data_IF_416200101744
#
_entry.id   IF_416200101744
#
_cell.length_a   1.000
_cell.length_b   1.000
_cell.length_c   1.000
_cell.angle_alpha   90.00
_cell.angle_beta   90.00
_cell.angle_gamma   90.00
#
_symmetry.space_group_name_H-M   'P 1'
#
loop_
_entity.id
_entity.type
_entity.pdbx_description
1 polymer ?
#
# COMPACT_ATOMS: atom_id res chain seq x y z
N UNK A 1 -11.67 15.93 14.73
CA UNK A 1 -12.23 14.93 14.40
C UNK A 1 -12.59 15.11 12.95
N UNK A 2 -12.30 14.62 11.75
CA UNK A 2 -12.47 15.07 10.96
C UNK A 2 -14.00 14.02 10.17
N UNK A 3 -14.92 14.55 9.26
CA UNK A 3 -15.97 13.93 9.00
C UNK A 3 -15.39 12.78 7.43
N UNK A 4 -14.50 12.38 7.44
CA UNK A 4 -13.56 11.02 6.96
C UNK A 4 -13.59 10.38 8.13
N UNK A 5 -13.52 10.43 9.54
CA UNK A 5 -12.87 9.60 10.64
C UNK A 5 -13.99 8.91 10.91
N UNK A 6 -14.96 9.07 10.68
CA UNK A 6 -16.21 9.21 11.21
C UNK A 6 -17.07 8.33 10.12
N UNK A 7 -16.64 8.61 9.05
CA UNK A 7 -17.28 7.19 7.51
C UNK A 7 -16.37 5.93 7.62
N UNK A 8 -15.34 5.84 8.91
CA UNK A 8 -14.52 4.42 8.66
C UNK A 8 -15.21 3.57 10.36
N UNK A 9 -15.70 4.31 10.70
CA UNK A 9 -16.27 3.48 11.99
C UNK A 9 -17.09 2.13 12.32
N UNK A 10 -17.06 1.90 11.65
CA UNK A 10 -17.67 0.74 11.14
C UNK A 10 -16.73 -0.49 11.71
N UNK A 11 -16.16 -0.78 13.04
CA UNK A 11 -15.27 -1.55 13.87
C UNK A 11 -15.62 -3.03 13.33
N UNK A 12 -14.60 -3.22 12.05
CA UNK A 12 -14.40 -4.85 12.00
C UNK A 12 -13.10 -4.72 12.76
N UNK A 13 -13.03 -5.90 13.78
CA UNK A 13 -11.74 -5.96 14.45
C UNK A 13 -10.50 -5.87 13.28
N UNK A 14 -9.58 -5.00 13.22
CA UNK A 14 -8.18 -5.09 12.18
C UNK A 14 -7.53 -6.00 12.52
N UNK A 15 -7.51 -6.79 11.29
CA UNK A 15 -6.64 -8.73 11.43
C UNK A 15 -5.49 -8.58 12.06
N UNK A 16 -5.14 -9.43 12.93
CA UNK A 16 -3.90 -9.53 13.88
C UNK A 16 -2.76 -9.85 12.59
N UNK A 17 -1.52 -9.42 13.66
CA UNK A 17 -0.78 -9.59 12.74
C UNK A 17 -0.24 -11.42 11.70
N UNK A 18 -0.94 -12.47 12.71
CA UNK A 18 -0.70 -13.79 11.98
C UNK A 18 -1.63 -13.69 11.02
N UNK A 19 -2.73 -13.40 10.91
CA UNK A 19 -3.78 -13.29 10.02
C UNK A 19 -3.31 -12.88 8.56
N UNK A 20 -2.98 -11.47 9.46
CA UNK A 20 -2.01 -10.72 7.77
C UNK A 20 -0.93 -11.58 7.23
N UNK A 21 0.01 -12.30 8.00
CA UNK A 21 1.24 -13.00 7.44
C UNK A 21 0.37 -13.92 6.33
N UNK A 22 -0.82 -14.73 7.26
CA UNK A 22 -1.49 -16.04 7.00
C UNK A 22 -2.09 -15.46 5.07
N UNK A 23 -2.28 -14.45 4.97
CA UNK A 23 -3.04 -13.43 3.86
C UNK A 23 -1.76 -13.75 2.97
N UNK A 24 -0.51 -12.73 3.07
CA UNK A 24 0.68 -12.71 2.21
C UNK A 24 0.93 -14.20 1.92
N UNK A 25 0.84 -14.87 2.79
CA UNK A 25 1.95 -16.56 2.22
C UNK A 25 0.60 -16.73 1.04
N UNK A 26 -0.37 -16.90 1.76
CA UNK A 26 -1.54 -17.79 0.56
C UNK A 26 -1.38 -16.89 -1.11
N UNK A 27 -1.61 -15.23 -0.74
CA UNK A 27 -1.08 -14.42 -1.97
C UNK A 27 0.19 -15.07 -2.79
N UNK A 28 1.16 -15.46 -1.89
CA UNK A 28 2.52 -15.66 -2.38
C UNK A 28 2.44 -16.99 -3.03
N UNK A 29 1.63 -17.75 -2.60
CA UNK A 29 1.39 -19.37 -3.40
C UNK A 29 1.06 -19.04 -4.41
N UNK A 30 0.06 -18.22 -4.48
CA UNK A 30 -0.36 -18.02 -5.67
C UNK A 30 -0.28 -17.57 -6.81
N UNK A 31 1.02 -16.23 -6.52
CA UNK A 31 1.72 -16.03 -7.85
C UNK A 31 2.81 -16.41 -8.42
N UNK A 32 3.29 -16.34 -9.32
CA UNK A 32 4.44 -16.31 -10.34
C UNK A 32 5.70 -16.17 -10.41
N UNK A 33 7.05 -16.36 -10.31
CA UNK A 33 8.26 -15.23 -10.47
C UNK A 33 7.89 -14.53 -11.71
N UNK A 34 7.45 -13.04 -11.45
CA UNK A 34 8.05 -11.54 -12.36
C UNK A 34 6.41 -11.53 -12.56
N UNK A 35 5.78 -11.84 -12.24
CA UNK A 35 4.04 -11.56 -12.47
C UNK A 35 3.74 -10.47 -11.50
N UNK A 36 2.40 -9.53 -11.95
CA UNK A 36 2.20 -8.64 -11.17
C UNK A 36 1.69 -8.73 -9.97
N UNK A 37 1.19 -10.10 -9.41
CA UNK A 37 0.92 -10.39 -7.88
C UNK A 37 1.99 -10.22 -7.30
N UNK A 38 3.40 -11.30 -7.60
CA UNK A 38 4.65 -11.12 -7.20
C UNK A 38 5.32 -9.61 -7.03
N UNK A 39 4.79 -8.76 -8.29
CA UNK A 39 5.76 -7.16 -7.60
C UNK A 39 5.01 -6.94 -6.69
N UNK A 40 3.39 -6.59 -6.49
CA UNK A 40 3.08 -6.00 -5.66
C UNK A 40 2.75 -6.41 -4.47
N UNK A 41 3.29 -7.69 -4.09
CA UNK A 41 3.83 -8.26 -2.79
C UNK A 41 4.89 -7.48 -2.32
N UNK A 42 6.15 -7.52 -3.39
CA UNK A 42 7.30 -7.31 -3.28
C UNK A 42 7.17 -5.94 -2.52
N UNK A 43 6.48 -4.66 -3.03
CA UNK A 43 5.63 -3.22 -2.98
C UNK A 43 5.70 -3.74 -1.66
N UNK A 44 4.71 -4.47 -1.05
CA UNK A 44 4.26 -4.52 -0.22
C UNK A 44 5.04 -4.80 1.36
N UNK A 45 5.80 -5.69 0.81
CA UNK A 45 7.02 -6.08 1.91
C UNK A 45 8.05 -4.30 2.15
N UNK A 46 8.39 -4.01 0.52
CA UNK A 46 9.00 -2.72 0.85
C UNK A 46 8.57 -1.78 1.43
N UNK A 47 7.03 -1.49 1.91
CA UNK A 47 6.06 -0.97 2.42
C UNK A 47 6.42 -0.83 3.90
N UNK A 48 5.77 -2.39 4.95
CA UNK A 48 6.19 -3.10 5.89
C UNK A 48 7.52 -2.83 6.26
N UNK A 49 8.77 -2.55 5.41
CA UNK A 49 10.17 -2.18 5.84
C UNK A 49 10.29 -0.67 5.96
N UNK A 50 9.46 -0.14 5.13
CA UNK A 50 9.38 1.82 5.44
C UNK A 50 8.96 1.88 6.57
N UNK A 51 7.61 1.49 7.11
CA UNK A 51 6.90 1.25 8.22
C UNK A 51 7.68 1.06 9.42
N UNK A 52 8.55 -0.06 9.75
CA UNK A 52 9.43 -0.46 10.58
C UNK A 52 10.73 0.42 10.93
N UNK A 53 10.99 1.12 9.61
CA UNK A 53 12.15 2.44 9.65
C UNK A 53 11.54 3.74 10.36
N UNK A 54 10.33 3.83 10.05
CA UNK A 54 9.33 5.27 10.43
C UNK A 54 9.55 4.73 12.95
N UNK A 55 8.75 3.45 12.51
CA UNK A 55 8.80 3.12 14.01
C UNK A 55 10.23 3.32 14.84
N UNK A 56 11.53 3.09 14.62
CA UNK A 56 12.40 2.94 15.02
C UNK A 56 13.31 3.86 15.01
N UNK A 57 12.74 5.19 14.36
CA UNK A 57 13.81 6.29 13.80
C UNK A 57 13.84 7.08 15.30
N UNK A 58 14.85 7.67 15.93
CA UNK A 58 15.30 8.37 17.19
C UNK A 58 15.27 9.77 17.08
N UNK A 59 15.26 10.26 16.11
CA UNK A 59 15.73 11.56 15.56
C UNK A 59 14.72 12.23 14.59
N UNK A 60 14.92 13.30 14.59
CA UNK A 60 13.43 14.16 13.66
C UNK A 60 14.01 14.28 12.44
N UNK A 61 15.63 14.26 11.76
CA UNK A 61 16.04 14.05 10.86
C UNK A 61 15.78 12.24 10.25
N UNK A 62 15.82 11.41 10.96
CA UNK A 62 15.67 10.22 10.74
C UNK A 62 14.02 9.65 10.29
N UNK A 63 13.19 10.68 10.94
CA UNK A 63 11.87 10.66 10.73
C UNK A 63 11.66 10.98 9.43
N UNK A 64 12.11 12.01 9.60
CA UNK A 64 11.69 12.87 8.12
C UNK A 64 12.56 11.43 6.63
N UNK A 65 13.30 11.02 7.35
CA UNK A 65 13.74 10.43 5.77
C UNK A 65 13.21 8.85 6.28
N UNK A 66 12.46 8.92 6.49
CA UNK A 66 11.63 7.58 6.97
C UNK A 66 10.53 7.56 5.77
N UNK A 67 9.97 8.95 6.63
CA UNK A 67 8.88 9.25 5.59
C UNK A 67 8.82 9.44 4.36
N UNK A 68 9.88 10.31 3.88
CA UNK A 68 10.16 10.46 2.52
C UNK A 68 10.65 8.84 1.36
N UNK A 69 11.07 7.84 2.22
CA UNK A 69 11.20 7.32 1.54
C UNK A 69 9.95 6.02 1.82
N UNK A 70 9.38 5.99 2.77
CA UNK A 70 7.92 5.45 2.86
C UNK A 70 7.10 6.46 1.24
N UNK A 71 7.37 7.19 1.63
CA UNK A 71 5.81 7.77 0.56
C UNK A 71 6.63 7.88 -1.52
N UNK A 72 8.01 7.86 -1.77
CA UNK A 72 8.33 7.12 -2.50
C UNK A 72 8.34 5.56 -2.91
N UNK A 73 7.85 5.06 -2.31
CA UNK A 73 7.13 3.47 -2.21
C UNK A 73 5.80 3.01 -2.49
N UNK A 74 5.43 4.05 -1.48
CA UNK A 74 3.82 3.62 -0.86
C UNK A 74 2.82 4.52 -2.28
N UNK A 75 3.37 6.09 -2.71
CA UNK A 75 3.07 6.49 -3.74
C UNK A 75 3.26 5.86 -4.85
N UNK A 76 4.37 4.94 -5.49
CA UNK A 76 4.47 4.21 -6.74
C UNK A 76 3.77 3.12 -6.62
N UNK A 77 3.62 2.37 -5.96
CA UNK A 77 2.81 1.01 -5.80
C UNK A 77 1.28 1.77 -5.70
N UNK A 78 0.75 2.34 -4.99
CA UNK A 78 -0.53 2.63 -5.25
C UNK A 78 -0.76 3.27 -6.41
N UNK A 79 -0.51 4.56 -7.15
CA UNK A 79 -0.56 4.94 -8.21
C UNK A 79 -0.37 3.78 -9.11
N UNK A 80 0.60 2.60 -9.50
CA UNK A 80 0.02 1.36 -10.36
C UNK A 80 -0.80 0.77 -10.08
N UNK A 81 -1.38 0.10 -8.70
CA UNK A 81 -2.90 -0.11 -8.83
C UNK A 81 -4.08 0.83 -9.50
N UNK A 82 -3.95 1.80 -8.87
CA UNK A 82 -5.07 2.73 -9.29
C UNK A 82 -5.20 3.10 -10.91
N UNK A 83 -4.03 2.93 -11.87
CA UNK A 83 -4.07 2.90 -12.76
C UNK A 83 -3.96 1.54 -13.67
N UNK A 84 -3.24 0.50 -12.96
CA UNK A 84 -3.82 -1.04 -14.22
C UNK A 84 -4.22 -1.99 -12.75
N UNK A 85 -4.53 -2.33 -11.95
CA UNK A 85 -4.90 -3.33 -11.29
C UNK A 85 -6.49 -3.07 -10.59
N UNK A 86 -6.72 -1.89 -9.90
CA UNK A 86 -7.98 -1.88 -10.06
C UNK A 86 -9.24 -1.87 -10.77
N UNK A 87 -8.68 -0.86 -12.28
CA UNK A 87 -9.66 -0.78 -13.41
C UNK A 87 -9.35 -1.90 -14.09
N UNK A 88 -8.40 -3.34 -13.88
CA UNK A 88 -8.53 -4.99 -14.11
C UNK A 88 -9.56 -5.46 -13.11
N UNK A 89 -9.88 -5.07 -12.17
CA UNK A 89 -10.45 -5.73 -10.95
C UNK A 89 -11.91 -4.84 -10.98
N UNK A 90 -11.97 -4.05 -11.41
CA UNK A 90 -13.70 -3.48 -12.06
C UNK A 90 -14.08 -4.30 -12.98
N UNK A 91 -13.17 -4.23 -14.24
CA UNK A 91 -13.88 -5.03 -15.74
C UNK A 91 -13.74 -6.29 -15.06
N UNK A 92 -12.99 -7.02 -14.21
CA UNK A 92 -13.53 -8.21 -13.68
C UNK A 92 -15.01 -8.44 -12.81
N UNK A 93 -15.51 -7.68 -12.51
CA UNK A 93 -16.92 -7.32 -12.13
C UNK A 93 -17.07 -6.85 -10.53
N UNK A 94 -15.65 -6.76 -10.32
CA UNK A 94 -15.47 -6.13 -8.87
C UNK A 94 -15.24 -4.92 -8.29
N UNK A 95 -16.12 -4.08 -8.84
CA UNK A 95 -16.28 -2.74 -9.20
C UNK A 95 -16.44 -2.14 -7.71
N UNK A 96 -17.13 -2.81 -6.64
CA UNK A 96 -17.33 -1.84 -5.26
C UNK A 96 -16.01 -2.13 -4.60
N UNK A 97 -15.45 -3.59 -4.98
CA UNK A 97 -13.66 -3.61 -4.16
C UNK A 97 -12.97 -2.06 -4.93
N UNK A 98 -12.92 -2.46 -6.14
CA UNK A 98 -11.95 -2.04 -6.76
C UNK A 98 -12.43 -0.03 -6.00
N UNK A 99 -13.76 0.41 -5.92
CA UNK A 99 -13.67 1.60 -5.75
C UNK A 99 -13.39 1.86 -4.51
N UNK A 100 -13.73 0.76 -3.15
CA UNK A 100 -13.19 0.90 -2.08
C UNK A 100 -11.89 1.18 -1.82
N UNK A 101 -11.16 0.59 -3.03
CA UNK A 101 -9.55 0.93 -2.87
C UNK A 101 -9.02 2.00 -2.65
N UNK A 102 -9.65 2.62 -4.27
CA UNK A 102 -9.01 3.79 -4.31
C UNK A 102 -9.71 5.01 -3.05
N UNK A 103 -10.71 4.91 -2.59
CA UNK A 103 -11.52 5.75 -1.72
C UNK A 103 -9.98 5.54 -0.28
N UNK A 104 -9.54 4.41 0.33
CA UNK A 104 -8.72 3.81 1.46
C UNK A 104 -7.04 4.73 0.89
N UNK A 105 -7.12 4.28 -0.32
CA UNK A 105 -5.37 4.68 -1.03
C UNK A 105 -5.57 6.47 -0.98
N UNK A 106 -6.98 6.90 -1.06
CA UNK A 106 -6.94 8.26 -1.66
C UNK A 106 -7.10 8.63 0.07
N UNK A 107 -7.00 8.36 0.74
CA UNK A 107 -7.33 8.46 2.46
C UNK A 107 -6.18 8.82 2.81
N UNK A 108 -5.34 7.69 2.56
CA UNK A 108 -4.03 7.91 2.90
C UNK A 108 -2.95 8.37 2.75
N UNK A 109 -3.38 8.91 1.34
CA UNK A 109 -2.86 9.97 0.48
C UNK A 109 -2.94 11.83 1.36
N UNK A 110 -4.16 11.58 1.67
CA UNK A 110 -4.44 12.72 2.81
C UNK A 110 -4.00 12.80 4.10
N UNK A 111 -3.75 11.23 4.67
CA UNK A 111 -3.39 11.12 6.01
C UNK A 111 -1.80 11.36 6.11
N UNK A 112 -1.16 11.39 4.91
CA UNK A 112 0.44 11.70 4.73
C UNK A 112 0.99 12.97 4.97
N UNK A 113 -0.18 14.00 3.99
CA UNK A 113 -0.39 15.01 3.74
C UNK A 113 -0.09 15.64 4.96
N UNK A 114 -1.31 15.10 5.91
CA UNK A 114 -1.16 15.79 7.48
C UNK A 114 -0.25 14.99 8.33
N UNK A 115 1.06 14.10 7.88
CA UNK A 115 2.02 14.05 8.89
C UNK A 115 2.49 15.24 8.70
N UNK A 116 2.55 15.59 7.44
CA UNK A 116 3.98 16.74 6.84
C UNK A 116 3.92 18.06 8.31
N UNK A 117 2.17 18.25 8.52
CA UNK A 117 2.08 19.50 9.56
C UNK A 117 2.76 19.22 10.65
N UNK A 118 3.19 17.94 11.34
CA UNK A 118 3.70 17.68 12.20
C UNK A 118 5.26 17.61 12.96
N UNK A 119 5.44 18.20 13.72
CA UNK A 119 6.94 18.39 13.53
C UNK A 119 7.27 17.16 14.00
N UNK A 120 8.33 16.57 13.33
CA UNK A 120 8.89 15.07 13.61
C UNK A 120 9.28 15.10 14.90
N UNK A 121 9.69 15.70 15.32
CA UNK A 121 10.20 15.96 16.75
C UNK A 121 9.38 15.51 18.05
N UNK A 122 8.13 15.62 17.60
CA UNK A 122 6.87 15.71 18.70
C UNK A 122 6.42 13.96 18.67
N UNK A 123 5.71 13.87 19.75
CA UNK A 123 5.13 12.35 19.91
C UNK A 123 3.92 12.29 19.08
N UNK A 124 3.14 12.98 18.47
CA UNK A 124 2.32 12.84 18.00
C UNK A 124 2.59 12.91 16.22
N UNK A 125 3.50 12.94 15.86
CA UNK A 125 4.26 12.26 14.77
C UNK A 125 3.92 10.66 14.68
N UNK A 126 4.34 10.08 15.72
CA UNK A 126 4.77 8.89 15.68
C UNK A 126 2.91 8.28 15.76
N UNK A 127 2.35 8.45 16.52
CA UNK A 127 0.88 8.65 16.63
C UNK A 127 0.03 8.36 15.61
N UNK A 128 0.28 9.66 14.49
CA UNK A 128 0.10 9.86 13.50
C UNK A 128 0.55 8.66 12.03
N UNK A 129 2.26 8.02 12.22
CA UNK A 129 2.64 7.29 11.61
C UNK A 129 2.05 6.17 12.10
N UNK A 130 1.80 5.21 13.10
CA UNK A 130 1.02 3.97 13.83
C UNK A 130 -0.47 4.23 13.18
N UNK A 131 -1.15 5.67 13.06
CA UNK A 131 -2.54 5.63 12.27
C UNK A 131 -2.39 4.90 10.52
N UNK A 132 -1.30 5.48 10.24
CA UNK A 132 -1.15 5.15 8.98
C UNK A 132 -0.71 4.11 8.25
N UNK A 133 0.47 3.55 9.52
CA UNK A 133 0.38 2.07 9.68
C UNK A 133 -0.79 1.07 9.21
N UNK A 134 -1.31 1.32 10.54
CA UNK A 134 -2.83 0.23 11.20
C UNK A 134 -3.93 0.31 9.45
N UNK A 135 -4.11 1.47 8.69
CA UNK A 135 -4.70 1.95 7.40
C UNK A 135 -4.43 1.21 6.40
N UNK A 136 -2.65 1.38 6.37
CA UNK A 136 -1.63 0.61 5.09
C UNK A 136 -2.44 -0.90 5.21
N UNK A 137 -1.68 -1.20 6.27
CA UNK A 137 -1.91 -2.80 6.78
C UNK A 137 -3.16 -3.40 6.84
N UNK A 138 -4.15 -2.81 7.26
CA UNK A 138 -5.81 -3.28 6.54
C UNK A 138 -5.73 -3.04 5.51
N UNK A 139 -5.58 -1.72 4.20
CA UNK A 139 -5.69 -2.08 2.76
C UNK A 139 -5.10 -3.44 1.80
N UNK A 140 -3.77 -3.36 2.79
CA UNK A 140 -2.40 -4.82 2.18
C UNK A 140 -3.33 -6.03 2.38
N UNK A 141 -4.03 -5.93 3.67
CA UNK A 141 -4.62 -7.34 4.12
C UNK A 141 -6.14 -7.53 3.05
N UNK A 142 -6.55 -6.79 2.60
CA UNK A 142 -8.03 -6.99 1.73
C UNK A 142 -7.52 -7.44 0.54
N UNK A 143 -6.61 -6.37 0.01
CA UNK A 143 -6.11 -6.87 -1.11
C UNK A 143 -5.27 -8.40 -1.55
N UNK A 144 -4.57 -9.02 -0.30
CA UNK A 144 -3.70 -9.98 -0.33
C UNK A 144 -4.53 -11.43 -0.06
N UNK A 145 -5.89 -11.26 1.09
CA UNK A 145 -6.49 -12.02 1.45
C UNK A 145 -7.73 -12.26 0.31
N UNK A 146 -8.22 -11.46 -0.24
CA UNK A 146 -9.16 -11.59 -1.57
C UNK A 146 -9.06 -10.86 -2.60
N UNK A 147 -8.52 -9.66 -2.76
CA UNK A 147 -9.16 -8.76 -4.12
C UNK A 147 -7.94 -9.62 -5.19
N UNK A 148 -6.81 -8.96 -4.96
CA UNK A 148 -5.54 -9.83 -5.66
C UNK A 148 -6.01 -11.36 -6.01
N UNK A 149 -6.29 -12.52 -5.15
CA UNK A 149 -6.80 -13.72 -5.61
C UNK A 149 -8.15 -13.84 -6.85
N UNK A 150 -8.89 -13.02 -6.34
CA UNK A 150 -10.03 -12.96 -7.29
C UNK A 150 -9.72 -12.10 -8.71
N UNK A 151 -9.17 -11.32 -8.69
CA UNK A 151 -8.13 -10.81 -9.92
C UNK A 151 -7.17 -11.95 -10.48
N UNK A 152 -6.78 -12.72 -10.04
CA UNK A 152 -5.92 -13.56 -10.11
C UNK A 152 -6.46 -14.71 -10.91
N UNK A 153 -7.25 -15.13 -10.66
CA UNK A 153 -8.37 -16.28 -11.07
C UNK A 153 -9.62 -15.83 -11.62
N UNK A 154 -10.04 -14.48 -11.99
CA UNK A 154 -11.36 -14.09 -13.10
C UNK A 154 -9.98 -12.88 -14.29
N UNK A 155 -9.28 -12.26 -13.47
CA UNK A 155 -9.01 -10.83 -14.33
C UNK A 155 -8.01 -11.31 -16.39
N UNK A 156 -8.27 -11.08 -16.85
CA UNK A 156 -7.65 -10.84 -18.05
C UNK A 156 -6.53 -10.27 -18.63
N UNK A 157 -5.72 -10.61 -19.56
CA UNK A 157 -4.47 -10.08 -19.63
C UNK A 157 -3.46 -9.77 -18.54
N UNK A 158 -3.16 -10.91 -18.09
CA UNK A 158 -1.80 -11.05 -16.60
C UNK A 158 -0.65 -10.84 -16.87
N UNK A 159 -0.44 -11.16 -18.15
CA UNK A 159 1.17 -10.34 -18.28
C UNK A 159 1.15 -8.77 -18.45
N UNK A 160 0.02 -8.48 -19.43
CA UNK A 160 0.21 -6.89 -19.51
C UNK A 160 0.06 -6.03 -18.29
N UNK A 161 -1.05 -6.90 -17.44
CA UNK A 161 -1.20 -6.08 -16.04
C UNK A 161 0.73 -5.75 -15.53
N UNK A 162 1.20 -7.19 -15.52
CA UNK A 162 2.35 -7.01 -14.40
C UNK A 162 3.47 -6.01 -15.29
N UNK A 163 3.71 -5.65 -16.94
CA UNK A 163 4.41 -4.81 -17.70
C UNK A 163 4.04 -3.39 -17.09
N UNK A 164 2.59 -3.51 -17.45
CA UNK A 164 2.07 -2.27 -16.95
C UNK A 164 2.45 -1.59 -15.45
N UNK A 165 1.98 -2.73 -14.87
CA UNK A 165 2.49 -2.48 -13.48
C UNK A 165 3.38 -2.03 -12.90
N UNK A 166 4.74 -2.88 -13.11
CA UNK A 166 6.21 -2.07 -13.50
C UNK A 166 6.15 -0.69 -14.12
N UNK A 167 6.10 -0.57 -15.14
CA UNK A 167 5.94 0.86 -15.74
C UNK A 167 5.34 1.72 -15.17
N UNK A 168 4.23 1.53 -14.22
CA UNK A 168 3.69 3.10 -13.47
C UNK A 168 4.31 2.98 -12.29
N UNK A 169 4.42 1.89 -11.91
CA UNK A 169 5.62 2.01 -10.81
C UNK A 169 7.30 2.85 -10.77
N UNK A 170 8.10 2.32 -11.92
CA UNK A 170 9.05 2.52 -11.91
C UNK A 170 8.94 4.18 -12.58
N UNK A 171 7.49 4.79 -13.56
CA UNK A 171 7.57 6.04 -14.04
C UNK A 171 7.38 7.23 -12.32
N UNK A 172 7.16 6.62 -11.26
CA UNK A 172 6.99 7.57 -10.17
C UNK A 172 8.27 7.31 -9.36
N UNK A 173 9.31 6.25 -9.03
CA UNK A 173 9.78 5.93 -7.61
C UNK A 173 10.79 5.90 -8.90
N UNK A 174 11.28 6.02 -9.96
CA UNK A 174 12.43 5.72 -10.95
C UNK A 174 12.71 4.74 -11.41
N UNK A 175 14.09 3.64 -11.99
CA UNK A 175 13.98 2.60 -12.07
C UNK A 175 15.37 2.33 -11.23
N UNK A 176 15.23 0.74 -11.22
CA UNK A 176 16.28 0.59 -9.87
C UNK A 176 17.98 1.37 -9.41
N UNK A 177 17.82 1.40 -10.81
CA UNK A 177 19.67 2.38 -10.81
C UNK A 177 19.91 3.23 -10.75
N UNK A 178 18.52 4.06 -11.05
CA UNK A 178 18.49 5.81 -10.93
C UNK A 178 18.46 6.22 -9.70
N UNK A 179 18.76 5.39 -8.52
CA UNK A 179 18.37 5.54 -6.99
C UNK A 179 19.93 5.67 -6.27
N UNK A 180 20.39 5.47 -7.24
CA UNK A 180 22.30 5.11 -6.38
C UNK A 180 22.77 6.24 -6.75
N UNK A 181 22.61 7.50 -7.30
CA UNK A 181 23.28 8.94 -7.44
C UNK A 181 22.82 10.20 -6.76
#
# INVERSE_FOLDING_TARGET
MSLIDKALAAVSPQPDENTRKAATEKARAASQAGDWLSLVLDHHDAIRAAFACGRTAKTAVERKAARDALAVVLNGHALAEELVLYPALGQAGEKMHAAHAYLEQTTTKAQMAELENIAPSKPAWLDKWAHIEGAVLTHMFEEESDWFLTLKAKGHHQSRLASRYAEEFERYAGAPQSRAA
#
